data_IF_666238482257
#
_entry.id   IF_666238482257
#
_cell.length_a   1.000
_cell.length_b   1.000
_cell.length_c   1.000
_cell.angle_alpha   90.00
_cell.angle_beta   90.00
_cell.angle_gamma   90.00
#
_symmetry.space_group_name_H-M   'P 1'
#
loop_
_entity.id
_entity.type
_entity.pdbx_description
1 polymer ?
#
# COMPACT_ATOMS: atom_id res chain seq x y z
N UNK A 1 -11.17 -5.30 5.33
CA UNK A 1 -11.68 -3.72 4.13
C UNK A 1 -13.26 -3.58 4.30
N UNK A 2 -13.43 -2.74 5.24
CA UNK A 2 -14.69 -2.25 5.30
C UNK A 2 -15.38 -0.87 4.64
N UNK A 3 -14.42 -0.25 3.99
CA UNK A 3 -14.86 0.88 3.34
C UNK A 3 -14.85 1.39 1.82
N UNK A 4 -15.32 1.31 0.69
CA UNK A 4 -15.62 1.38 -0.35
C UNK A 4 -14.76 2.46 -1.10
N UNK A 5 -14.70 3.35 -0.20
CA UNK A 5 -14.18 4.73 -0.50
C UNK A 5 -13.06 4.89 -0.23
N UNK A 6 -11.95 4.00 0.45
CA UNK A 6 -10.73 3.87 0.39
C UNK A 6 -10.30 2.85 -0.72
N UNK A 7 -8.98 3.41 -2.04
CA UNK A 7 -8.12 2.78 -2.60
C UNK A 7 -7.14 2.53 -2.09
N UNK A 8 -6.01 1.54 -2.46
CA UNK A 8 -4.97 1.49 -1.89
C UNK A 8 -4.28 1.35 -3.61
N UNK A 9 -3.24 2.26 -4.10
CA UNK A 9 -2.42 1.79 -4.90
C UNK A 9 -0.88 1.53 -5.13
N UNK A 10 -0.56 0.72 -5.82
CA UNK A 10 1.23 0.86 -6.48
C UNK A 10 1.22 1.97 -7.68
N UNK A 11 1.67 3.28 -7.51
CA UNK A 11 1.20 4.12 -7.88
C UNK A 11 3.02 4.64 -8.49
N UNK A 12 3.37 4.56 -9.72
CA UNK A 12 4.71 4.60 -10.39
C UNK A 12 4.98 6.10 -10.24
N UNK A 13 5.95 6.10 -9.30
CA UNK A 13 6.63 8.15 -8.88
C UNK A 13 7.95 8.34 -9.20
N UNK A 14 8.25 8.33 -10.72
CA UNK A 14 9.55 8.40 -11.39
C UNK A 14 9.94 6.72 -11.51
N UNK A 15 11.18 6.13 -10.97
CA UNK A 15 11.37 5.10 -11.36
C UNK A 15 10.86 4.27 -10.65
N UNK A 16 10.32 4.71 -9.30
CA UNK A 16 9.80 3.20 -7.97
C UNK A 16 8.04 3.22 -7.99
N UNK A 17 7.74 2.05 -7.93
CA UNK A 17 6.15 1.97 -7.32
C UNK A 17 6.09 2.36 -6.08
N UNK A 18 5.35 3.27 -5.05
CA UNK A 18 5.25 3.63 -4.14
C UNK A 18 3.63 3.28 -3.62
N UNK A 19 3.11 3.01 -2.52
CA UNK A 19 2.16 2.51 -1.83
C UNK A 19 1.36 4.15 -1.57
N UNK A 20 -0.28 4.40 -2.03
CA UNK A 20 -0.38 5.62 -1.67
C UNK A 20 -2.21 5.17 -1.41
N UNK A 21 -2.43 5.35 -0.24
CA UNK A 21 -4.05 5.64 -0.08
C UNK A 21 -4.57 6.81 -0.64
N UNK A 22 -5.48 6.24 -1.44
CA UNK A 22 -6.40 7.24 -1.89
C UNK A 22 -7.94 7.18 -1.19
N UNK A 23 -8.46 8.28 -0.96
CA UNK A 23 -9.53 8.47 -0.24
C UNK A 23 -10.70 9.45 -1.19
N UNK A 24 -12.29 9.03 -1.53
CA UNK A 24 -12.92 10.10 -1.69
C UNK A 24 -14.48 10.08 -1.33
N UNK A 25 -15.24 10.88 -1.33
CA UNK A 25 -16.08 11.08 -0.96
C UNK A 25 -17.64 11.41 -1.14
N UNK A 26 -17.15 11.72 -3.12
CA UNK A 26 -17.80 11.17 -4.22
C UNK A 26 -17.37 10.72 -5.40
N UNK A 27 -16.39 10.02 -5.39
CA UNK A 27 -15.62 8.86 -6.88
C UNK A 27 -15.13 10.49 -7.46
N UNK A 28 -15.40 11.42 -7.45
CA UNK A 28 -14.79 12.78 -8.32
C UNK A 28 -13.84 13.31 -7.62
N UNK A 29 -13.50 13.49 -6.33
CA UNK A 29 -12.42 13.94 -5.50
C UNK A 29 -11.50 13.40 -5.05
N UNK A 30 -10.18 12.90 -5.08
CA UNK A 30 -9.72 12.13 -4.07
C UNK A 30 -8.50 12.66 -3.58
N UNK A 31 -8.46 12.80 -2.25
CA UNK A 31 -7.64 12.98 -0.92
C UNK A 31 -6.16 11.89 -1.10
N UNK A 32 -5.43 11.91 -1.71
CA UNK A 32 -3.92 11.31 -1.65
C UNK A 32 -3.29 11.39 -0.15
N UNK A 33 -2.96 9.71 0.25
CA UNK A 33 -1.69 10.16 0.99
C UNK A 33 -0.61 9.14 0.96
N UNK A 34 0.57 9.55 1.04
CA UNK A 34 1.68 8.83 0.82
C UNK A 34 1.63 7.99 1.94
N UNK A 35 1.64 6.42 1.46
CA UNK A 35 1.82 5.32 2.76
C UNK A 35 3.46 5.03 2.62
N UNK A 36 4.59 5.03 1.74
CA UNK A 36 5.38 5.25 1.23
C UNK A 36 6.49 6.18 0.42
N UNK A 37 7.11 6.82 0.49
CA UNK A 37 8.00 7.66 -0.53
C UNK A 37 9.62 7.32 -0.29
N UNK A 38 10.29 7.68 -0.74
CA UNK A 38 11.74 7.92 -1.72
C UNK A 38 12.00 6.59 -1.42
N UNK A 39 11.68 5.37 -1.73
CA UNK A 39 11.78 4.20 -1.31
C UNK A 39 13.15 3.79 -2.62
N UNK A 40 14.33 3.35 -2.09
CA UNK A 40 14.97 2.07 -2.99
C UNK A 40 14.43 0.94 -3.67
N UNK A 41 13.09 0.54 -3.67
CA UNK A 41 12.53 -0.67 -3.89
C UNK A 41 11.31 -0.38 -4.06
N UNK A 42 10.34 -1.38 -5.52
CA UNK A 42 9.45 -1.13 -5.94
C UNK A 42 8.40 -2.01 -4.62
N UNK A 43 7.79 -1.37 -4.29
CA UNK A 43 6.42 -1.61 -3.47
C UNK A 43 5.40 -1.67 -4.10
N UNK A 44 4.92 -3.25 -4.11
CA UNK A 44 3.73 -3.15 -4.98
C UNK A 44 3.12 -4.00 -4.40
N UNK A 45 1.40 -4.75 -4.73
CA UNK A 45 0.10 -5.25 -4.88
C UNK A 45 0.01 -4.80 -3.12
N UNK A 46 -0.45 -3.57 -2.88
CA UNK A 46 -1.07 -3.54 -2.15
C UNK A 46 -2.50 -4.41 -1.32
N UNK A 47 -2.23 -4.91 0.03
CA UNK A 47 -3.69 -5.51 0.17
C UNK A 47 -4.35 -5.13 1.70
N UNK A 48 -5.52 -4.42 1.21
CA UNK A 48 -5.85 -4.12 2.93
C UNK A 48 -6.32 -5.36 3.60
N UNK A 49 -5.56 -5.11 4.96
CA UNK A 49 -6.38 -6.39 5.89
C UNK A 49 -7.86 -6.54 6.18
N UNK A 50 -8.41 -7.82 5.49
CA UNK A 50 -9.82 -8.09 6.10
C UNK A 50 -10.04 -7.87 7.64
N UNK A 51 -11.06 -7.21 7.69
CA UNK A 51 -11.86 -7.12 9.30
C UNK A 51 -10.34 -6.34 10.13
N UNK A 52 -9.36 -6.06 9.75
CA UNK A 52 -9.06 -4.80 10.20
C UNK A 52 -9.74 -3.33 10.14
N UNK A 53 -10.17 -3.49 11.89
CA UNK A 53 -11.06 -2.85 11.99
C UNK A 53 -10.23 -1.16 12.71
N UNK A 54 -10.95 -0.04 12.87
CA UNK A 54 -10.13 0.43 13.05
C UNK A 54 -9.87 0.74 15.10
N UNK A 55 -8.56 1.26 15.42
CA UNK A 55 -7.52 0.42 16.03
C UNK A 55 -6.62 -0.88 15.61
N UNK A 56 -6.85 -1.32 14.92
CA UNK A 56 -5.63 -2.58 14.38
C UNK A 56 -4.72 -2.02 14.30
N UNK A 57 -3.31 -2.22 14.41
CA UNK A 57 -2.06 -1.85 14.30
C UNK A 57 -1.48 -1.98 13.26
N UNK A 58 -2.44 -3.25 12.44
CA UNK A 58 -2.17 -3.73 11.28
C UNK A 58 -3.25 -3.25 9.99
N UNK A 59 -3.18 -2.34 9.31
CA UNK A 59 -4.40 -1.91 8.45
C UNK A 59 -4.40 -2.57 6.72
N UNK A 60 -2.73 -2.51 6.66
CA UNK A 60 -2.55 -2.84 4.79
C UNK A 60 -0.97 -3.47 5.03
N UNK A 61 -0.97 -4.54 4.03
CA UNK A 61 0.23 -5.06 3.97
C UNK A 61 0.78 -4.99 2.41
N UNK A 62 1.73 -5.25 1.71
CA UNK A 62 2.39 -5.00 0.68
C UNK A 62 3.60 -5.68 0.75
N UNK A 63 3.66 -6.14 -1.30
CA UNK A 63 5.27 -6.89 -1.55
C UNK A 63 5.91 -5.76 -1.89
N UNK A 64 7.50 -5.85 -1.50
CA UNK A 64 8.61 -5.18 -1.71
C UNK A 64 9.44 -5.98 -2.65
N UNK A 65 9.56 -6.02 -3.67
CA UNK A 65 10.47 -6.22 -4.13
C UNK A 65 11.55 -5.87 -4.20
N UNK A 66 12.78 -6.98 -3.69
CA UNK A 66 14.10 -6.98 -3.91
C UNK A 66 14.42 -7.36 -5.07
N UNK A 67 13.95 -8.71 -5.68
CA UNK A 67 14.32 -9.13 -7.48
C UNK A 67 13.25 -9.86 -7.80
N UNK A 68 12.79 -8.98 -8.88
CA UNK A 68 11.76 -9.66 -9.65
C UNK A 68 11.89 -9.43 -10.92
N UNK A 69 11.89 -10.80 -11.41
CA UNK A 69 12.17 -11.34 -12.88
C UNK A 69 11.03 -11.85 -13.75
N UNK A 70 10.50 -12.56 -13.21
CA UNK A 70 9.07 -13.24 -13.38
C UNK A 70 8.45 -14.23 -12.17
N UNK A 71 7.47 -14.73 -12.33
CA UNK A 71 6.48 -15.21 -11.22
C UNK A 71 7.08 -16.49 -10.47
N UNK A 72 7.86 -16.92 -11.13
CA UNK A 72 8.66 -17.98 -10.13
C UNK A 72 9.94 -17.82 -10.49
N UNK A 73 10.73 -16.54 -10.50
CA UNK A 73 12.52 -16.13 -9.73
C UNK A 73 12.03 -14.99 -9.33
N UNK A 74 11.69 -14.73 -8.31
CA UNK A 74 11.50 -13.43 -7.28
C UNK A 74 12.55 -13.98 -6.00
N UNK A 75 12.74 -12.34 -5.05
CA UNK A 75 12.58 -12.40 -3.91
C UNK A 75 12.29 -11.18 -3.66
N UNK A 76 10.96 -11.20 -3.05
CA UNK A 76 10.56 -10.23 -2.07
C UNK A 76 10.23 -10.28 -0.33
N UNK A 77 9.93 -9.20 0.26
CA UNK A 77 9.25 -9.51 1.83
C UNK A 77 8.17 -8.88 1.71
N UNK A 78 7.21 -9.56 2.16
CA UNK A 78 5.45 -8.31 3.01
C UNK A 78 6.51 -7.64 4.12
N UNK A 79 5.57 -6.28 3.74
CA UNK A 79 5.78 -5.26 4.37
C UNK A 79 4.34 -5.06 4.88
N UNK A 80 4.21 -3.94 5.99
CA UNK A 80 3.20 -3.37 7.09
C UNK A 80 2.22 -2.21 7.59
N UNK A 81 1.91 -1.46 7.36
CA UNK A 81 2.02 -0.29 7.83
C UNK A 81 1.59 -0.69 9.45
N UNK A 82 2.49 0.07 10.76
CA UNK A 82 2.47 -0.15 11.79
C UNK A 82 1.32 1.39 12.45
N UNK A 83 0.12 1.26 12.52
CA UNK A 83 -0.15 2.11 13.34
C UNK A 83 0.83 3.07 14.68
N UNK A 84 0.81 3.52 14.56
CA UNK A 84 2.27 4.44 16.20
C UNK A 84 0.48 4.34 17.10
N UNK A 85 0.90 3.88 18.48
CA UNK A 85 0.21 3.97 19.53
C UNK A 85 0.15 5.58 19.64
N UNK A 86 -1.29 6.27 19.61
CA UNK A 86 -1.62 7.77 19.94
C UNK A 86 -1.33 7.78 21.30
#
# INVERSE_FOLDING_TARGET
>A
HENTNIVYLSAKRDSIFEIEKWETKNFLDWKIEAITKNSNKDNVRPVAVKNAKEGNPIQLLWMQNNKYIHYTNYFSTIKMNKLEDK
#
